data_IF_171792896017
#
_entry.id   IF_171792896017
#
_cell.length_a   1.000
_cell.length_b   1.000
_cell.length_c   1.000
_cell.angle_alpha   90.00
_cell.angle_beta   90.00
_cell.angle_gamma   90.00
#
_symmetry.space_group_name_H-M   'P 1'
#
loop_
_entity.id
_entity.type
_entity.pdbx_description
1 polymer ?
#
# COMPACT_ATOMS: atom_id res chain seq x y z
N UNK A 1 -4.82 -1.83 -1.81
CA UNK A 1 -4.24 -1.10 -0.50
C UNK A 1 -3.45 -1.40 0.61
N UNK A 2 -2.46 -1.96 0.58
CA UNK A 2 -1.90 -2.33 1.92
C UNK A 2 -2.38 -1.64 3.49
N UNK A 3 -2.89 -2.79 4.25
CA UNK A 3 -2.78 -2.00 5.47
C UNK A 3 -4.37 -3.10 5.92
N UNK A 4 -4.05 -3.10 7.67
CA UNK A 4 -5.13 -3.90 8.04
C UNK A 4 -6.50 -3.30 8.14
N UNK A 5 -7.55 -4.64 8.08
CA UNK A 5 -8.70 -4.39 8.16
C UNK A 5 -9.47 -3.24 8.57
N UNK A 6 -8.71 -3.42 10.52
CA UNK A 6 -9.57 -2.79 11.18
C UNK A 6 -8.30 -1.13 11.09
N UNK A 7 -7.59 -0.84 10.05
CA UNK A 7 -7.22 0.60 9.58
C UNK A 7 -8.22 1.54 8.74
N UNK A 8 -8.75 2.25 9.91
CA UNK A 8 -9.97 3.40 9.12
C UNK A 8 -9.12 4.25 7.98
N UNK A 9 -7.88 4.40 8.13
CA UNK A 9 -7.60 5.34 7.06
C UNK A 9 -7.12 3.97 5.88
N UNK A 10 -6.44 3.01 5.58
CA UNK A 10 -6.25 2.00 4.89
C UNK A 10 -7.79 1.93 4.32
N UNK A 11 -8.91 1.54 4.87
CA UNK A 11 -10.56 1.33 4.46
C UNK A 11 -10.77 2.41 3.58
N UNK A 12 -10.33 3.39 3.86
CA UNK A 12 -10.99 5.12 3.31
C UNK A 12 -10.34 4.83 2.20
N UNK A 13 -9.13 4.72 2.09
CA UNK A 13 -8.79 4.39 0.81
C UNK A 13 -8.76 3.33 -0.53
N UNK A 14 -9.20 2.37 0.41
CA UNK A 14 -10.09 1.16 -0.50
C UNK A 14 -11.60 1.77 -1.55
N UNK A 15 -11.88 2.28 -0.31
CA UNK A 15 -13.79 3.23 -0.68
C UNK A 15 -13.10 4.05 -1.66
N UNK A 16 -12.01 4.91 -1.69
CA UNK A 16 -12.24 6.15 -2.67
C UNK A 16 -11.95 5.41 -3.96
N UNK A 17 -11.20 4.58 -4.20
CA UNK A 17 -11.00 3.53 -5.45
C UNK A 17 -11.69 2.82 -5.95
N UNK A 18 -12.82 2.14 -4.94
CA UNK A 18 -13.83 1.89 -5.30
C UNK A 18 -15.36 2.61 -5.83
N UNK A 19 -15.48 3.54 -5.18
CA UNK A 19 -16.29 5.24 -5.57
C UNK A 19 -16.00 5.85 -6.77
N UNK A 20 -14.48 5.54 -7.62
CA UNK A 20 -13.91 6.12 -8.50
C UNK A 20 -14.05 4.35 -9.46
N UNK A 21 -14.93 3.53 -9.34
CA UNK A 21 -14.94 2.40 -10.12
C UNK A 21 -13.94 1.44 -10.05
N UNK A 22 -13.15 1.60 -9.67
CA UNK A 22 -11.83 0.85 -9.83
C UNK A 22 -11.93 -0.35 -8.63
N UNK A 23 -12.23 -1.90 -9.01
CA UNK A 23 -11.91 -2.48 -8.15
C UNK A 23 -11.06 -2.86 -7.31
N UNK A 24 -10.72 -2.56 -5.78
CA UNK A 24 -10.00 -2.47 -4.84
C UNK A 24 -10.01 -3.28 -4.06
N UNK A 25 -8.23 -3.90 -3.47
CA UNK A 25 -8.61 -5.05 -2.32
C UNK A 25 -7.88 -4.51 -1.40
N UNK A 26 -8.17 -4.78 -0.48
CA UNK A 26 -7.46 -4.20 1.21
C UNK A 26 -6.39 -5.92 1.60
N UNK A 27 -5.57 -5.82 1.63
CA UNK A 27 -4.71 -6.99 1.83
C UNK A 27 -3.41 -6.10 3.24
N UNK A 28 -3.28 -7.47 3.98
CA UNK A 28 -1.78 -7.23 5.18
C UNK A 28 -0.81 -7.31 4.43
N UNK A 29 -0.78 -8.36 3.78
CA UNK A 29 0.60 -8.61 2.92
C UNK A 29 0.83 -9.15 1.64
N UNK A 30 1.80 -9.43 0.93
CA UNK A 30 1.64 -9.80 -0.18
C UNK A 30 1.22 -11.62 -0.26
N UNK A 31 1.11 -12.58 0.55
CA UNK A 31 0.53 -13.57 0.66
C UNK A 31 -1.12 -13.79 0.23
N UNK A 32 -2.06 -12.42 0.82
CA UNK A 32 -3.07 -11.93 0.56
C UNK A 32 -3.53 -12.19 -1.20
N UNK A 33 -2.56 -11.88 -1.69
CA UNK A 33 -2.63 -11.28 -3.23
C UNK A 33 -3.14 -12.91 -3.51
N UNK A 34 -4.65 -12.88 -4.55
CA UNK A 34 -5.04 -13.96 -5.37
C UNK A 34 -4.35 -13.04 -6.78
N UNK A 35 -4.02 -14.10 -7.75
CA UNK A 35 -4.16 -14.21 -9.14
C UNK A 35 -5.50 -14.00 -10.26
N UNK A 36 -6.35 -14.76 -9.48
CA UNK A 36 -7.64 -14.10 -10.07
C UNK A 36 -7.93 -12.73 -10.58
N UNK A 37 -7.55 -11.53 -9.21
CA UNK A 37 -8.06 -10.17 -9.25
C UNK A 37 -7.62 -9.93 -10.12
N UNK A 38 -6.46 -10.47 -11.66
CA UNK A 38 -5.59 -9.77 -12.51
C UNK A 38 -6.01 -10.28 -13.88
N UNK A 39 -7.31 -11.33 -14.05
CA UNK A 39 -7.38 -11.55 -15.23
C UNK A 39 -7.88 -11.10 -16.49
N UNK A 40 -8.46 -9.82 -16.23
CA UNK A 40 -8.92 -8.58 -16.67
C UNK A 40 -7.82 -6.82 -16.07
N UNK A 41 -7.21 -7.54 -15.73
CA UNK A 41 -6.30 -6.02 -15.73
C UNK A 41 -5.21 -6.06 -16.52
N UNK A 42 -5.42 -4.30 -16.80
CA UNK A 42 -3.73 -3.66 -17.88
C UNK A 42 -3.32 -3.26 -17.27
N UNK A 43 -3.33 -2.67 -15.88
CA UNK A 43 -2.64 -1.39 -14.87
C UNK A 43 -3.40 -2.17 -13.67
N UNK A 44 -1.92 -1.69 -12.80
CA UNK A 44 -2.42 -1.80 -11.15
C UNK A 44 -1.49 -1.28 -10.76
N UNK A 45 -2.59 -0.71 -10.01
CA UNK A 45 -2.31 0.56 -8.52
C UNK A 45 -2.22 0.24 -7.38
N UNK A 46 -0.89 0.16 -6.53
CA UNK A 46 -0.13 -0.11 -5.29
C UNK A 46 -0.39 1.13 -4.33
N UNK A 47 -0.75 0.80 -2.88
CA UNK A 47 -0.92 2.52 -2.36
C UNK A 47 -0.94 1.66 -1.23
N UNK A 48 -0.53 2.30 0.09
CA UNK A 48 -0.78 2.01 1.12
C UNK A 48 -1.20 2.97 2.36
N UNK A 49 -1.83 2.42 3.35
CA UNK A 49 -2.28 3.06 4.55
C UNK A 49 -1.16 3.64 5.25
N UNK A 50 -0.92 4.56 6.34
CA UNK A 50 -0.19 5.16 6.56
C UNK A 50 0.04 4.37 7.92
N UNK A 51 -0.08 3.50 8.20
CA UNK A 51 -0.17 2.49 9.48
C UNK A 51 1.06 1.45 9.09
N UNK A 52 0.98 1.50 7.92
CA UNK A 52 1.83 0.23 7.00
C UNK A 52 3.19 0.42 6.79
N UNK A 53 3.70 -0.90 7.33
CA UNK A 53 5.37 -0.99 7.20
C UNK A 53 6.12 -0.93 5.60
N UNK A 54 6.73 0.25 5.34
CA UNK A 54 7.50 0.24 3.93
C UNK A 54 7.76 -1.52 3.49
N UNK A 55 8.05 -2.03 4.32
CA UNK A 55 8.90 -3.52 4.04
C UNK A 55 7.73 -4.40 3.26
N UNK A 56 6.43 -4.19 3.73
CA UNK A 56 5.08 -4.84 3.60
C UNK A 56 5.00 -4.37 2.01
N UNK A 57 4.91 -3.10 1.92
CA UNK A 57 4.31 -2.49 0.21
C UNK A 57 5.70 -3.12 -0.29
N UNK A 58 6.67 -3.01 -0.10
CA UNK A 58 8.28 -3.58 -0.68
C UNK A 58 7.73 -4.73 -1.19
N UNK A 59 7.75 -5.61 -0.33
CA UNK A 59 7.57 -7.39 -0.62
C UNK A 59 5.65 -7.56 -1.98
N UNK A 60 5.00 -6.59 -1.27
CA UNK A 60 3.86 -6.80 -2.82
C UNK A 60 4.21 -6.48 -4.10
N UNK A 61 4.82 -5.25 -3.98
CA UNK A 61 6.14 -4.72 -5.25
C UNK A 61 6.37 -6.02 -5.66
N UNK A 62 7.52 -6.15 -4.96
CA UNK A 62 8.36 -7.78 -5.66
C UNK A 62 7.47 -8.75 -5.77
N UNK A 63 6.95 -9.12 -5.55
CA UNK A 63 5.69 -9.88 -5.67
C UNK A 63 4.97 -9.93 -7.14
N UNK A 64 4.59 -8.79 -7.24
CA UNK A 64 3.78 -8.33 -8.32
C UNK A 64 4.60 -8.37 -9.73
N UNK A 65 5.62 -7.73 -9.47
CA UNK A 65 6.90 -8.09 -10.53
C UNK A 65 7.58 -9.48 -10.80
N UNK A 66 7.24 -10.30 -9.92
CA UNK A 66 7.84 -11.82 -10.23
C UNK A 66 6.28 -12.38 -10.94
N UNK A 67 5.56 -11.93 -10.31
CA UNK A 67 3.91 -12.63 -11.29
C UNK A 67 4.12 -12.06 -12.77
N UNK A 68 4.24 -10.79 -12.88
CA UNK A 68 4.04 -10.06 -13.88
C UNK A 68 5.02 -9.87 -15.00
N UNK A 69 6.09 -10.04 -14.65
CA UNK A 69 7.64 -9.62 -15.42
C UNK A 69 7.46 -7.59 -15.93
N UNK A 70 6.52 -7.16 -14.53
CA UNK A 70 6.42 -5.83 -15.11
C UNK A 70 7.63 -4.88 -15.29
N UNK A 71 7.07 -3.30 -15.37
CA UNK A 71 8.41 -2.35 -14.86
C UNK A 71 7.49 -1.75 -13.74
N UNK A 72 8.14 -1.36 -12.69
CA UNK A 72 6.98 -0.73 -10.94
C UNK A 72 7.14 1.01 -12.34
N UNK A 73 6.50 2.06 -12.31
CA UNK A 73 5.91 3.79 -11.97
C UNK A 73 6.00 3.97 -11.27
N UNK A 74 6.83 4.65 -10.10
CA UNK A 74 6.84 5.41 -8.90
C UNK A 74 6.25 7.11 -9.44
N UNK A 75 5.16 7.13 -9.42
CA UNK A 75 5.27 8.61 -9.44
C UNK A 75 5.62 9.66 -7.98
N UNK A 76 6.45 9.92 -8.53
CA UNK A 76 7.41 10.70 -7.42
C UNK A 76 6.22 11.65 -6.19
N UNK A 77 5.74 11.63 -5.03
CA UNK A 77 4.77 12.01 -4.51
C UNK A 77 5.61 13.79 -4.23
N UNK A 78 4.69 14.49 -3.96
CA UNK A 78 5.00 15.93 -3.29
C UNK A 78 6.02 15.42 -1.68
N UNK A 79 6.95 16.03 -1.66
CA UNK A 79 8.17 15.86 -0.32
C UNK A 79 7.07 16.15 1.18
N UNK A 80 7.31 14.76 1.56
CA UNK A 80 6.20 15.27 2.94
C UNK A 80 7.66 15.16 4.28
N UNK A 81 7.39 16.38 4.61
CA UNK A 81 9.06 16.66 5.68
C UNK A 81 8.69 16.91 7.36
N UNK A 82 7.60 16.37 7.55
CA UNK A 82 6.64 16.51 8.97
C UNK A 82 7.37 15.73 9.66
N UNK A 83 8.14 15.86 10.83
CA UNK A 83 8.56 14.85 12.10
C UNK A 83 8.33 15.42 12.96
N UNK A 84 7.50 14.37 13.99
CA UNK A 84 7.10 14.28 15.39
C UNK A 84 8.19 13.68 15.98
N UNK A 85 8.78 14.96 16.92
CA UNK A 85 10.29 14.55 17.31
C UNK A 85 9.38 13.47 19.27
N UNK A 86 9.95 12.57 19.57
CA UNK A 86 10.10 11.70 20.81
C UNK A 86 9.69 12.98 22.01
N UNK A 87 8.67 12.56 22.66
CA UNK A 87 8.74 13.61 24.56
C UNK A 87 10.66 13.26 24.64
N UNK A 88 10.85 14.65 25.47
CA UNK A 88 11.99 14.46 26.40
C UNK A 88 12.72 13.39 27.23
N UNK A 89 11.13 12.90 27.80
CA UNK A 89 11.56 11.82 28.74
C UNK A 89 11.55 10.72 28.46
N UNK A 90 11.36 10.33 26.93
CA UNK A 90 11.29 9.13 26.38
C UNK A 90 12.62 8.78 25.16
N UNK A 91 13.42 10.09 25.00
CA UNK A 91 14.76 9.61 24.23
C UNK A 91 15.83 9.13 25.40
N UNK A 92 16.41 7.61 24.48
CA UNK A 92 17.27 7.52 25.78
C UNK A 92 18.81 8.42 25.33
N UNK A 93 19.49 8.75 26.33
CA UNK A 93 20.82 9.12 26.48
C UNK A 93 21.66 8.74 25.29
#
# INVERSE_FOLDING_TARGET
>A
VIGSANSSNSNRLRELAEKQKVTAYLIDGAEDIDNSWFDNARSIGVTAGASAPEILVQQVITKLEELFNTTIISNKKAAENVRFQLPKELRTN
#
